data_IF_922410116187
#
_entry.id   IF_922410116187
#
_cell.length_a   1.000
_cell.length_b   1.000
_cell.length_c   1.000
_cell.angle_alpha   90.00
_cell.angle_beta   90.00
_cell.angle_gamma   90.00
#
_symmetry.space_group_name_H-M   'P 1'
#
loop_
_entity.id
_entity.type
_entity.pdbx_description
1 polymer ?
#
# COMPACT_ATOMS: atom_id res chain seq x y z
N UNK A 1 9.85 13.40 -6.79
CA UNK A 1 8.42 12.79 -5.59
C UNK A 1 7.73 11.70 -6.06
N UNK A 2 8.70 10.53 -5.92
CA UNK A 2 7.76 9.24 -6.42
C UNK A 2 7.74 8.46 -5.57
N UNK A 3 6.75 7.70 -5.01
CA UNK A 3 6.17 6.78 -4.14
C UNK A 3 6.95 5.40 -4.10
N UNK A 4 7.11 4.81 -3.46
CA UNK A 4 7.65 3.36 -2.80
C UNK A 4 6.28 2.99 -2.28
N UNK A 5 5.74 1.49 -2.77
CA UNK A 5 4.33 1.20 -1.80
C UNK A 5 4.25 0.06 -1.39
N UNK A 6 4.38 -0.05 -0.25
CA UNK A 6 4.63 -1.68 0.21
C UNK A 6 3.11 -2.04 0.80
N UNK A 7 2.60 -3.14 0.19
CA UNK A 7 1.39 -3.62 0.23
C UNK A 7 1.23 -5.03 1.34
N UNK A 8 -0.13 -5.10 2.38
CA UNK A 8 0.41 -6.18 2.93
C UNK A 8 0.10 -7.39 2.09
N UNK A 9 -0.75 -7.35 0.90
CA UNK A 9 -1.06 -8.66 0.24
C UNK A 9 -1.26 -10.23 0.72
N UNK A 10 -1.90 -9.78 1.81
CA UNK A 10 -2.60 -11.30 2.49
C UNK A 10 -3.75 -11.84 1.88
N UNK A 11 -4.27 -12.82 1.80
CA UNK A 11 -5.05 -13.91 1.25
C UNK A 11 -6.71 -13.16 1.55
N UNK A 12 -6.76 -12.59 2.49
CA UNK A 12 -8.25 -11.84 2.72
C UNK A 12 -8.47 -10.77 1.66
N UNK A 13 -9.73 -10.01 1.31
CA UNK A 13 -10.43 -9.52 0.90
C UNK A 13 -9.70 -8.26 0.88
N UNK A 14 -9.54 -7.85 2.06
CA UNK A 14 -8.59 -6.68 2.42
C UNK A 14 -6.96 -6.29 1.79
N UNK A 15 -6.70 -8.19 2.37
CA UNK A 15 -5.11 -8.29 1.36
C UNK A 15 -5.09 -7.97 0.30
N UNK A 16 -5.76 -8.91 -0.59
CA UNK A 16 -6.34 -8.57 -2.06
C UNK A 16 -6.47 -7.42 -2.51
N UNK A 17 -7.41 -6.49 -1.81
CA UNK A 17 -7.72 -5.08 -2.40
C UNK A 17 -6.67 -3.68 -2.32
N UNK A 18 -5.21 -4.02 -0.71
CA UNK A 18 -4.20 -3.84 -1.22
C UNK A 18 -2.94 -3.80 -2.54
N UNK A 19 -3.53 -5.52 -3.12
CA UNK A 19 -2.81 -4.98 -4.29
C UNK A 19 -3.37 -4.36 -5.19
N UNK A 20 -4.38 -4.63 -5.66
CA UNK A 20 -5.27 -4.21 -6.38
C UNK A 20 -5.44 -2.59 -6.57
N UNK A 21 -5.45 -1.75 -5.21
CA UNK A 21 -5.26 -0.36 -5.17
C UNK A 21 -3.64 -0.83 -5.49
N UNK A 22 -2.69 -0.66 -5.46
CA UNK A 22 -1.60 -0.45 -5.88
C UNK A 22 -1.00 -0.55 -7.18
N UNK A 23 -1.52 -1.49 -7.87
CA UNK A 23 -1.55 -1.52 -9.25
C UNK A 23 -2.34 -0.34 -10.31
N UNK A 24 -3.13 -0.64 -9.46
CA UNK A 24 -4.78 0.61 -10.04
C UNK A 24 -3.50 2.01 -9.75
N UNK A 25 -3.31 2.43 -8.69
CA UNK A 25 -2.23 3.42 -9.02
C UNK A 25 -0.99 3.92 -10.13
N UNK A 26 -0.75 2.40 -10.08
CA UNK A 26 0.86 2.31 -11.28
C UNK A 26 0.63 2.46 -12.26
N UNK A 27 -0.85 2.10 -12.68
CA UNK A 27 -1.24 2.28 -13.88
C UNK A 27 -1.64 3.56 -14.31
N UNK A 28 -2.72 4.35 -13.75
CA UNK A 28 -3.10 5.73 -13.12
C UNK A 28 -1.98 7.17 -13.08
N UNK A 29 -1.01 6.75 -12.19
CA UNK A 29 0.16 7.63 -12.03
C UNK A 29 1.27 7.46 -12.69
N UNK A 30 1.37 7.14 -13.72
CA UNK A 30 2.76 6.68 -14.24
C UNK A 30 3.66 8.37 -14.07
N UNK A 31 4.83 7.71 -13.62
CA UNK A 31 6.28 8.29 -13.02
C UNK A 31 5.62 9.04 -11.72
N UNK A 32 4.89 8.91 -10.50
CA UNK A 32 4.28 9.25 -9.61
C UNK A 32 4.62 8.05 -8.49
N UNK A 33 4.05 6.82 -8.95
CA UNK A 33 4.52 5.27 -8.47
C UNK A 33 5.70 4.99 -8.86
N UNK A 34 6.58 4.48 -8.53
CA UNK A 34 7.92 3.76 -8.71
C UNK A 34 8.24 2.37 -8.56
N UNK A 35 7.56 1.58 -7.06
CA UNK A 35 7.31 0.36 -7.36
C UNK A 35 6.27 0.15 -6.43
N UNK A 36 5.38 -1.16 -6.61
CA UNK A 36 4.52 -1.74 -5.40
C UNK A 36 5.33 -3.14 -5.14
N UNK A 37 5.13 -3.15 -3.80
CA UNK A 37 6.09 -4.60 -3.16
C UNK A 37 5.09 -5.14 -2.45
N UNK A 38 4.86 -6.45 -2.57
CA UNK A 38 4.25 -7.24 -1.20
C UNK A 38 5.07 -7.63 -0.40
N UNK A 39 4.31 -6.91 1.16
CA UNK A 39 5.33 -8.08 2.28
C UNK A 39 5.64 -8.75 2.23
N UNK A 40 5.07 -9.77 1.67
CA UNK A 40 5.60 -11.62 1.54
C UNK A 40 6.81 -11.49 0.77
N UNK A 41 7.25 -10.46 -0.04
CA UNK A 41 9.13 -10.76 -0.69
C UNK A 41 10.04 -11.15 0.27
N UNK A 42 10.31 -11.14 -0.40
CA UNK A 42 12.09 -11.25 0.72
C UNK A 42 12.30 -10.32 1.00
N UNK A 43 12.81 -9.94 2.63
CA UNK A 43 13.29 -8.87 3.42
C UNK A 43 14.46 -8.33 2.30
N UNK A 44 15.70 -8.78 1.91
CA UNK A 44 16.68 -7.81 0.96
C UNK A 44 15.84 -7.16 -0.48
N UNK A 45 15.13 -7.46 -0.44
CA UNK A 45 14.30 -6.85 -1.72
C UNK A 45 13.40 -5.77 -1.74
N UNK A 46 12.61 -6.01 0.22
CA UNK A 46 12.18 -4.74 0.51
C UNK A 46 13.09 -3.97 1.06
N UNK A 47 14.01 -3.85 1.83
CA UNK A 47 14.70 -3.46 1.83
C UNK A 47 16.09 -2.51 0.71
N UNK A 48 15.98 -3.01 0.02
CA UNK A 48 16.73 -2.75 -1.46
C UNK A 48 15.67 -1.12 -1.49
N UNK A 49 14.43 -1.90 -1.70
CA UNK A 49 13.38 -0.63 -2.87
C UNK A 49 13.34 0.44 -1.21
N UNK A 50 14.00 0.19 -0.20
CA UNK A 50 13.19 1.30 0.89
C UNK A 50 14.64 2.32 1.09
N UNK A 51 15.99 1.69 0.50
CA UNK A 51 16.78 2.47 0.48
C UNK A 51 16.66 3.96 -0.61
N UNK A 52 16.20 3.36 -1.62
CA UNK A 52 15.90 4.41 -3.38
C UNK A 52 14.51 5.12 -3.10
N UNK A 53 13.42 4.81 -1.86
CA UNK A 53 12.90 5.35 -2.20
C UNK A 53 12.43 7.21 -1.29
N UNK A 54 11.93 7.72 -2.49
CA UNK A 54 11.68 9.10 -1.95
C UNK A 54 10.56 9.31 -0.70
N UNK A 55 9.05 8.60 -1.37
CA UNK A 55 8.56 8.91 -0.41
C UNK A 55 8.11 7.07 -0.25
N UNK A 56 7.78 6.87 1.26
CA UNK A 56 7.15 5.54 1.15
C UNK A 56 5.63 5.49 1.75
N UNK A 57 5.04 5.08 1.23
CA UNK A 57 3.59 4.47 1.26
C UNK A 57 2.86 3.12 1.95
N UNK A 58 3.01 3.01 2.83
CA UNK A 58 2.51 1.43 3.61
C UNK A 58 1.14 1.44 3.42
N UNK A 59 0.84 0.50 2.83
CA UNK A 59 -1.09 0.33 2.50
C UNK A 59 -1.67 -1.29 3.25
N UNK A 60 -1.89 -1.24 4.44
CA UNK A 60 -1.96 -2.56 5.28
C UNK A 60 -3.79 -2.64 4.72
N UNK A 61 -4.44 -4.16 5.09
CA UNK A 61 -5.74 -4.43 4.55
C UNK A 61 -6.83 -3.84 6.13
N UNK A 62 -5.57 -4.53 7.11
CA UNK A 62 -6.69 -4.29 8.46
C UNK A 62 -5.16 -3.94 9.59
N UNK A 63 -5.98 -3.87 11.20
CA UNK A 63 -4.89 -3.68 11.87
C UNK A 63 -3.64 -4.45 11.95
N UNK A 64 -3.80 -5.25 11.57
CA UNK A 64 -2.63 -6.51 11.71
C UNK A 64 -1.45 -5.77 11.43
N UNK A 65 -1.72 -4.91 10.78
CA UNK A 65 -0.42 -4.28 10.22
C UNK A 65 0.88 -4.71 9.66
N UNK A 66 0.72 -5.55 8.61
CA UNK A 66 1.48 -7.09 8.16
C UNK A 66 2.76 -6.16 7.42
N UNK A 67 2.54 -5.00 6.41
CA UNK A 67 3.07 -4.43 5.42
C UNK A 67 4.08 -3.68 6.25
N UNK A 68 3.67 -2.64 7.42
CA UNK A 68 4.40 -1.93 8.82
C UNK A 68 5.28 -2.99 9.43
N UNK A 69 4.54 -3.46 9.55
CA UNK A 69 5.69 -4.37 10.67
C UNK A 69 6.87 -5.74 9.41
N UNK A 70 6.43 -6.10 8.58
CA UNK A 70 7.52 -6.07 7.34
C UNK A 70 8.66 -5.15 7.42
N UNK A 71 8.95 -3.56 7.60
CA UNK A 71 9.61 -2.63 7.17
C UNK A 71 10.32 -2.39 8.23
N UNK A 72 9.95 -2.51 9.79
CA UNK A 72 10.19 -2.04 10.89
C UNK A 72 11.18 -2.20 11.62
N UNK A 73 12.48 -3.46 10.92
CA UNK A 73 13.52 -3.62 11.06
C UNK A 73 14.69 -2.83 10.32
N UNK A 74 14.14 -2.65 9.38
CA UNK A 74 15.21 -1.23 8.37
C UNK A 74 15.46 0.18 9.05
N UNK A 75 14.41 0.22 10.28
CA UNK A 75 14.35 1.51 10.61
C UNK A 75 13.94 2.66 9.84
N UNK A 76 13.51 2.35 8.69
CA UNK A 76 13.11 3.57 7.86
C UNK A 76 11.62 3.68 8.15
N UNK A 77 10.89 5.22 8.44
CA UNK A 77 9.97 4.95 8.82
C UNK A 77 8.63 5.76 8.06
N UNK A 78 7.60 5.05 7.65
CA UNK A 78 6.81 5.43 6.54
C UNK A 78 6.60 6.94 6.49
N UNK A 79 6.55 7.56 5.37
CA UNK A 79 6.19 8.69 5.12
C UNK A 79 4.00 8.89 5.23
N UNK A 80 3.68 7.56 4.66
CA UNK A 80 2.15 7.56 4.73
C UNK A 80 1.86 5.68 5.04
N UNK A 81 0.94 5.97 6.26
CA UNK A 81 0.50 4.58 6.58
C UNK A 81 -1.39 4.59 6.38
N UNK A 82 -1.50 3.94 5.25
CA UNK A 82 -3.13 3.40 5.38
C UNK A 82 -3.68 2.22 5.61
N UNK A 83 -4.63 2.01 6.14
CA UNK A 83 -5.27 0.71 6.61
C UNK A 83 -6.66 0.74 5.82
N UNK A 84 -7.10 -0.15 5.25
CA UNK A 84 -7.79 -0.04 4.66
C UNK A 84 -9.02 -0.29 5.49
N UNK A 85 -9.26 -0.68 6.22
CA UNK A 85 -10.57 -0.97 7.56
C UNK A 85 -10.46 0.46 8.10
N UNK A 86 -9.25 1.14 8.34
CA UNK A 86 -9.84 2.42 8.97
C UNK A 86 -10.74 3.60 7.97
N UNK A 87 -10.50 3.20 6.30
CA UNK A 87 -11.04 3.97 5.63
C UNK A 87 -12.55 3.37 5.22
N UNK A 88 -12.72 2.71 6.53
CA UNK A 88 -15.04 1.85 5.80
C UNK A 88 -14.81 0.77 5.22
N UNK A 89 -13.66 0.40 5.14
CA UNK A 89 -13.56 -1.12 4.33
C UNK A 89 -14.20 -2.26 4.80
N UNK A 90 -14.87 -3.10 4.90
CA UNK A 90 -14.93 -4.24 5.67
C UNK A 90 -14.70 -5.47 5.44
N UNK A 91 -13.72 -6.14 6.32
CA UNK A 91 -12.82 -7.74 5.92
C UNK A 91 -13.87 -8.44 6.35
N UNK A 92 -14.09 -9.00 5.08
CA UNK A 92 -15.21 -10.37 5.07
C UNK A 92 -14.17 -11.86 4.34
N UNK A 93 -13.47 -11.77 4.96
CA UNK A 93 -12.24 -12.93 5.08
C UNK A 93 -11.88 -13.21 4.00
N UNK A 94 -11.78 -14.41 2.80
CA UNK A 94 -11.24 -14.90 1.88
C UNK A 94 -11.92 -14.17 0.65
N UNK A 95 -13.52 -13.17 0.44
CA UNK A 95 -13.76 -12.96 -0.51
C UNK A 95 -12.96 -12.41 -1.40
N UNK A 96 -13.84 -12.20 -2.84
CA UNK A 96 -12.94 -10.97 -3.67
C UNK A 96 -13.58 -9.73 -3.31
N UNK A 97 -12.38 -8.59 -2.97
CA UNK A 97 -12.70 -7.44 -3.34
C UNK A 97 -13.44 -6.64 -4.11
N UNK A 98 -14.50 -5.89 -3.82
CA UNK A 98 -15.56 -5.50 -5.00
C UNK A 98 -14.94 -4.08 -5.62
N UNK A 99 -15.29 -4.29 -6.94
CA UNK A 99 -14.69 -2.83 -7.60
C UNK A 99 -15.29 -1.92 -6.82
N UNK A 100 -15.73 -1.69 -6.48
CA UNK A 100 -16.13 0.23 -5.44
C UNK A 100 -15.24 0.06 -4.57
N UNK A 101 -14.96 -0.70 -3.84
CA UNK A 101 -13.91 -1.25 -2.95
C UNK A 101 -12.75 -0.85 -3.20
N UNK A 102 -12.29 -1.31 -4.19
CA UNK A 102 -11.10 -0.76 -5.12
C UNK A 102 -10.73 0.55 -5.34
N UNK A 103 -11.83 1.30 -6.14
CA UNK A 103 -11.75 2.79 -6.40
C UNK A 103 -11.88 3.86 -5.10
N UNK A 104 -12.99 3.47 -4.10
CA UNK A 104 -12.98 4.25 -3.09
C UNK A 104 -11.73 4.33 -2.44
N UNK A 105 -10.61 3.28 -2.30
CA UNK A 105 -9.48 3.07 -1.32
C UNK A 105 -8.49 3.95 -2.68
N UNK A 106 -8.41 3.79 -3.86
CA UNK A 106 -7.56 4.32 -4.78
C UNK A 106 -7.24 5.79 -4.72
N UNK A 107 -8.98 6.03 -4.32
CA UNK A 107 -9.40 7.85 -4.35
C UNK A 107 -8.44 8.20 -3.19
N UNK A 108 -8.81 7.46 -2.25
CA UNK A 108 -8.17 7.68 -0.59
C UNK A 108 -6.69 8.30 -0.48
N UNK A 109 -6.13 7.09 -1.54
CA UNK A 109 -4.14 7.22 -1.57
C UNK A 109 -4.11 8.52 -2.86
N UNK A 110 -4.31 8.24 -4.01
CA UNK A 110 -4.31 9.66 -4.44
C UNK A 110 -4.89 11.10 -4.36
N UNK A 111 -6.18 11.39 -3.22
CA UNK A 111 -5.87 12.50 -2.41
C UNK A 111 -4.81 12.95 -1.19
N UNK A 112 -3.93 11.30 -1.30
CA UNK A 112 -2.94 11.40 -0.36
C UNK A 112 -1.58 11.90 -0.95
N UNK A 113 -1.32 11.15 -2.00
CA UNK A 113 -0.15 11.57 -2.22
C UNK A 113 -0.28 13.00 -3.35
N UNK A 114 -1.73 13.38 -3.73
CA UNK A 114 -1.86 14.97 -4.38
C UNK A 114 -1.77 16.05 -3.26
N UNK A 115 -1.98 15.91 -1.93
CA UNK A 115 -2.12 16.85 -1.21
C UNK A 115 -0.58 17.49 -0.60
N UNK A 116 0.04 16.22 -1.12
CA UNK A 116 1.76 16.40 -0.21
C UNK A 116 2.48 17.34 -1.51
N UNK A 117 1.87 17.79 -2.79
CA UNK A 117 2.57 17.93 -3.95
C UNK A 117 2.42 20.12 -3.79
N UNK A 118 1.50 20.40 -2.99
CA UNK A 118 0.76 21.60 -2.92
C UNK A 118 1.90 22.57 -1.81
#
# INVERSE_FOLDING_TARGET
MTYTIITCSGISNTGKLTTQCAINLLRRCAGEIDCCIPATREREAIDEALRHAEELLILDGCSDCCALKKIQHSGRRPDHHIIATECGIVKNGMEEPQFKEIEDLTAVLLNRIRSKRG
#
